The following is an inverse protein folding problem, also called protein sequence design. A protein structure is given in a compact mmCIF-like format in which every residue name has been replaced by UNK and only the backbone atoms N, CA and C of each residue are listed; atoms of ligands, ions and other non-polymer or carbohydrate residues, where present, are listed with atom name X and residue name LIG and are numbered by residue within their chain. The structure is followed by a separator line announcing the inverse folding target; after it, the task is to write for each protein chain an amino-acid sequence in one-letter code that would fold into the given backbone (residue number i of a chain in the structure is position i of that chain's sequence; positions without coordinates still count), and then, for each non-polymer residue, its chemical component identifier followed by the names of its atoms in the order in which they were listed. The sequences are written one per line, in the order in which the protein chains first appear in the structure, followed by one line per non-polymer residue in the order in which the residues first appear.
data_IF_893299833696
#
_entry.id   IF_893299833696
#
_cell.length_a   1.000
_cell.length_b   1.000
_cell.length_c   1.000
_cell.angle_alpha   90.00
_cell.angle_beta   90.00
_cell.angle_gamma   90.00
#
_symmetry.space_group_name_H-M   'P 1'
#
loop_
_entity.id
_entity.type
_entity.pdbx_description
1 polymer ?
#
# COMPACT_ATOMS: atom_id res chain seq x y z
N UNK A 1 0.36 3.21 7.19
CA UNK A 1 0.62 4.27 6.48
C UNK A 1 -0.06 3.69 5.18
N UNK A 2 -0.87 4.31 4.42
CA UNK A 2 -1.24 4.53 3.19
C UNK A 2 -1.15 5.76 2.56
N UNK A 3 -0.52 6.01 1.61
CA UNK A 3 -0.25 7.14 1.14
C UNK A 3 0.61 7.05 -0.33
N UNK A 4 1.26 7.57 -1.31
CA UNK A 4 0.97 7.62 -3.13
C UNK A 4 2.03 7.67 -3.06
N UNK A 5 3.38 8.35 -1.94
CA UNK A 5 4.43 8.88 -2.18
C UNK A 5 5.53 7.06 -1.48
N UNK A 6 6.46 6.91 -1.94
CA UNK A 6 7.04 5.79 -1.49
C UNK A 6 8.30 6.22 -0.99
N UNK A 7 8.83 6.97 -1.16
CA UNK A 7 10.02 7.45 -0.08
C UNK A 7 9.64 8.03 1.25
N UNK A 8 8.50 8.17 1.90
CA UNK A 8 7.96 8.89 3.00
C UNK A 8 8.20 7.12 4.00
N UNK A 9 8.15 6.02 3.50
CA UNK A 9 8.14 4.56 3.70
C UNK A 9 9.81 4.54 4.95
N UNK A 10 10.30 5.64 4.74
CA UNK A 10 11.70 5.61 5.44
C UNK A 10 11.52 6.41 6.80
N UNK A 11 10.09 7.02 7.13
CA UNK A 11 9.94 7.46 7.68
C UNK A 11 9.47 6.32 9.02
N UNK A 12 8.90 5.52 8.64
CA UNK A 12 7.87 4.46 9.41
C UNK A 12 8.54 3.19 9.34
N UNK A 13 8.49 2.04 10.58
CA UNK A 13 9.10 0.55 10.71
C UNK A 13 8.60 0.14 9.44
N UNK A 14 9.61 -0.83 9.07
CA UNK A 14 9.38 -1.55 7.94
C UNK A 14 8.33 -2.51 7.85
N UNK A 15 7.43 -2.50 6.49
CA UNK A 15 6.32 -3.35 6.47
C UNK A 15 5.19 -2.93 7.03
N UNK A 16 5.05 -1.13 7.37
CA UNK A 16 4.04 -0.50 7.73
C UNK A 16 2.75 0.01 7.27
N UNK A 17 3.67 0.47 5.77
CA UNK A 17 3.11 1.07 4.76
C UNK A 17 3.19 0.22 3.38
N UNK A 18 1.97 0.87 2.98
CA UNK A 18 1.33 0.45 1.58
C UNK A 18 1.65 1.59 0.46
N UNK A 19 1.63 1.39 -0.69
CA UNK A 19 1.81 2.83 -1.58
C UNK A 19 0.63 2.25 -2.88
N UNK A 20 -0.26 2.84 -2.68
CA UNK A 20 -1.42 2.87 -3.80
C UNK A 20 -0.78 3.59 -5.25
N UNK A 21 -1.36 3.43 -6.02
CA UNK A 21 -0.91 3.96 -7.38
C UNK A 21 -1.87 5.63 -7.16
N UNK A 22 -1.37 6.80 -7.62
CA UNK A 22 -1.60 8.21 -7.37
C UNK A 22 -3.11 8.55 -8.44
N UNK A 23 -4.09 8.63 -7.37
CA UNK A 23 -4.83 9.14 -7.84
C UNK A 23 -5.09 10.06 -9.15
N UNK A 24 -5.95 9.21 -10.79
CA UNK A 24 -5.52 10.19 -11.95
C UNK A 24 -7.04 10.42 -12.11
N UNK A 25 -7.59 12.08 -12.16
CA UNK A 25 -9.29 12.37 -12.58
C UNK A 25 -9.43 12.36 -14.22
N UNK A 26 -8.47 11.45 -14.38
CA UNK A 26 -8.57 10.93 -16.32
C UNK A 26 -9.13 9.70 -16.35
N UNK A 27 -8.74 8.95 -15.09
CA UNK A 27 -9.30 7.65 -15.17
C UNK A 27 -10.33 7.37 -14.50
N UNK A 28 -11.60 7.43 -15.49
CA UNK A 28 -13.14 7.17 -15.19
C UNK A 28 -13.30 5.74 -14.80
N UNK A 29 -12.37 4.73 -15.32
CA UNK A 29 -12.14 3.27 -14.46
C UNK A 29 -11.86 3.26 -13.61
N UNK A 30 -11.39 3.89 -12.51
CA UNK A 30 -11.26 3.79 -11.55
C UNK A 30 -11.81 3.24 -10.03
N UNK A 31 -11.57 1.53 -10.02
CA UNK A 31 -12.21 1.06 -9.15
C UNK A 31 -11.49 0.94 -7.65
N UNK A 32 -10.32 1.31 -7.67
CA UNK A 32 -9.41 0.86 -6.68
C UNK A 32 -9.75 0.89 -5.34
N UNK A 33 -10.49 2.03 -5.22
CA UNK A 33 -11.68 1.71 -3.69
C UNK A 33 -12.90 1.42 -3.30
N UNK A 34 -13.55 1.36 -5.12
CA UNK A 34 -14.92 0.67 -4.91
C UNK A 34 -15.51 -0.66 -4.35
N UNK A 35 -16.46 -1.03 -4.32
CA UNK A 35 -16.48 -2.29 -3.98
C UNK A 35 -15.75 -3.72 -4.86
N UNK A 36 -15.06 -4.29 -4.02
CA UNK A 36 -14.37 -5.53 -4.42
C UNK A 36 -12.94 -5.04 -4.85
N UNK A 37 -12.56 -3.18 -5.02
CA UNK A 37 -11.13 -2.77 -5.20
C UNK A 37 -10.34 -3.18 -4.45
N UNK A 38 -8.89 -3.31 -5.13
CA UNK A 38 -7.75 -4.10 -4.46
C UNK A 38 -7.38 -3.38 -2.50
N UNK A 39 -7.88 -1.68 -2.72
CA UNK A 39 -7.70 -1.20 -1.62
C UNK A 39 -8.36 -1.96 -0.63
N UNK A 40 -9.63 -1.88 -0.48
CA UNK A 40 -10.41 -2.84 0.33
C UNK A 40 -10.72 -4.26 0.44
N UNK A 41 -10.43 -4.68 -0.41
CA UNK A 41 -9.80 -6.72 -0.17
C UNK A 41 -8.84 -6.05 0.64
N UNK A 42 -7.82 -5.70 0.18
CA UNK A 42 -6.29 -5.61 1.46
C UNK A 42 -6.62 -5.06 2.83
N UNK A 43 -7.73 -4.00 2.94
CA UNK A 43 -8.12 -3.57 4.44
C UNK A 43 -8.79 -4.85 4.82
N UNK A 44 -10.01 -5.51 4.13
CA UNK A 44 -10.63 -6.57 5.06
C UNK A 44 -10.20 -7.85 4.72
N UNK A 45 -9.09 -8.02 4.38
CA UNK A 45 -7.82 -9.15 4.94
C UNK A 45 -6.80 -8.30 6.25
N UNK A 46 -6.46 -7.52 6.31
CA UNK A 46 -5.73 -6.74 7.12
C UNK A 46 -6.58 -7.14 8.56
N UNK A 47 -7.83 -6.67 8.38
CA UNK A 47 -8.79 -6.65 9.55
C UNK A 47 -8.54 -8.45 10.65
N UNK A 48 -8.16 -9.51 9.75
CA UNK A 48 -8.05 -10.82 10.16
C UNK A 48 -6.48 -11.08 10.43
N UNK A 49 -5.55 -9.89 10.19
CA UNK A 49 -4.08 -10.44 10.69
C UNK A 49 -3.55 -10.28 11.82
N UNK A 50 -2.70 -11.27 11.76
CA UNK A 50 -2.67 -11.32 13.90
C UNK A 50 -1.96 -10.21 13.57
N UNK A 51 -0.57 -9.83 12.65
CA UNK A 51 0.15 -8.96 12.91
C UNK A 51 0.54 -8.28 11.24
N UNK A 52 0.33 -6.99 11.25
CA UNK A 52 0.08 -6.46 10.74
C UNK A 52 1.42 -6.04 9.57
N UNK A 53 2.84 -5.91 10.33
CA UNK A 53 3.93 -5.75 9.17
C UNK A 53 3.87 -7.45 8.66
N UNK A 54 3.83 -8.30 9.25
CA UNK A 54 3.50 -9.75 8.38
C UNK A 54 2.51 -9.87 7.41
N UNK A 55 1.76 -9.16 7.50
CA UNK A 55 0.42 -9.26 6.39
C UNK A 55 0.84 -8.12 5.57
N UNK A 56 1.55 -6.72 5.67
CA UNK A 56 1.55 -5.70 4.70
C UNK A 56 2.75 -6.40 3.74
N UNK A 57 3.75 -7.06 4.68
CA UNK A 57 4.77 -7.77 3.68
C UNK A 57 4.40 -8.87 2.80
N UNK A 58 3.12 -9.51 3.20
CA UNK A 58 3.20 -10.79 2.23
C UNK A 58 1.70 -10.43 0.84
N UNK A 59 1.39 -8.73 1.40
CA UNK A 59 0.21 -8.55 0.53
C UNK A 59 0.41 -7.33 -0.04
N UNK A 60 1.71 -6.94 0.12
CA UNK A 60 2.03 -5.47 -0.39
C UNK A 60 1.55 -5.13 -1.82
N UNK A 61 0.36 -3.98 -2.48
CA UNK A 61 0.18 -3.53 -3.37
C UNK A 61 0.61 -2.32 -3.93
N UNK A 62 0.56 -1.81 -5.65
CA UNK A 62 0.89 -0.74 -5.86
C UNK A 62 2.56 -0.52 -5.61
N UNK A 63 3.04 0.44 -5.46
CA UNK A 63 4.22 0.99 -5.76
C UNK A 63 4.87 0.27 -4.65
N UNK A 64 6.87 -0.28 -4.50
CA UNK A 64 7.63 -0.30 -3.57
C UNK A 64 7.96 0.56 -3.16
N UNK A 65 8.35 0.30 -1.42
CA UNK A 65 8.92 1.09 -0.59
C UNK A 65 9.90 0.95 -0.88
N UNK A 66 10.38 2.48 -0.62
CA UNK A 66 11.95 2.80 -0.52
C UNK A 66 12.58 2.73 1.02
N UNK A 67 13.69 1.76 0.65
CA UNK A 67 14.53 1.25 1.86
C UNK A 67 15.75 1.82 1.77
N UNK A 68 16.46 1.99 2.68
CA UNK A 68 17.92 1.83 2.72
C UNK A 68 18.66 2.17 1.95
N UNK A 69 18.54 0.51 1.50
CA UNK A 69 19.60 -0.10 0.62
C UNK A 69 18.73 0.48 -0.97
N UNK A 70 18.37 1.50 -1.20
CA UNK A 70 17.36 1.97 -2.65
C UNK A 70 18.82 2.82 -3.04
N UNK A 71 18.75 1.98 -4.44
CA UNK A 71 20.02 3.07 -5.24
C UNK A 71 19.89 4.56 -5.60
N UNK A 72 20.56 5.45 -5.13
CA UNK A 72 20.46 6.72 -6.13
C UNK A 72 20.36 7.03 -6.79
#
# INVERSE_FOLDING_TARGET
MIDDEPHTALLYPPNTAVFPPAYKVTNGEDSFLGPKGEMKEFLEGLTYANDVPTYVKEHAFGQLAITDSHPD
#
